data_IF_085735203283
#
_entry.id   IF_085735203283
#
_cell.length_a   1.000
_cell.length_b   1.000
_cell.length_c   1.000
_cell.angle_alpha   90.00
_cell.angle_beta   90.00
_cell.angle_gamma   90.00
#
_symmetry.space_group_name_H-M   'P 1'
#
loop_
_entity.id
_entity.type
_entity.pdbx_description
1 polymer ?
#
# COMPACT_ATOMS: atom_id res chain seq x y z
N UNK A 1 -4.47 0.66 -12.72
CA UNK A 1 -5.81 0.07 -12.73
C UNK A 1 -5.80 0.74 -11.98
N UNK A 2 -7.24 1.80 -11.74
CA UNK A 2 -7.54 1.98 -9.78
C UNK A 2 -8.45 0.97 -9.66
N UNK A 3 -8.30 0.61 -8.15
CA UNK A 3 -9.16 -0.05 -7.24
C UNK A 3 -9.65 0.26 -6.29
N UNK A 4 -11.09 0.51 -6.01
CA UNK A 4 -11.44 1.18 -5.03
C UNK A 4 -12.32 0.04 -4.13
N UNK A 5 -11.61 0.09 -3.35
CA UNK A 5 -12.07 -1.12 -1.84
C UNK A 5 -12.28 0.28 -0.60
N UNK A 6 -14.11 -0.30 -0.35
CA UNK A 6 -14.26 0.55 0.39
C UNK A 6 -14.53 -0.49 1.64
N UNK A 7 -13.72 -0.73 2.57
CA UNK A 7 -14.25 -0.86 3.89
C UNK A 7 -15.29 -0.72 4.84
N UNK A 8 -16.62 -1.04 4.93
CA UNK A 8 -17.27 -0.91 6.15
C UNK A 8 -17.62 -1.23 7.02
N UNK A 9 -17.00 -1.73 7.71
CA UNK A 9 -17.23 -2.14 9.25
C UNK A 9 -18.99 -1.25 9.87
N UNK A 10 -19.70 -2.39 9.89
CA UNK A 10 -21.12 -2.16 10.40
C UNK A 10 -21.48 -2.74 11.88
N UNK A 11 -20.46 -2.24 12.74
CA UNK A 11 -20.53 -2.87 13.85
C UNK A 11 -22.10 -2.57 15.03
N UNK A 12 -23.17 -3.04 14.81
CA UNK A 12 -24.71 -3.16 15.64
C UNK A 12 -23.61 -2.99 16.96
N UNK A 13 -23.81 -2.30 17.61
CA UNK A 13 -24.33 -1.99 18.93
C UNK A 13 -24.70 -0.30 19.54
N UNK A 14 -25.77 -0.63 20.18
CA UNK A 14 -26.55 0.63 21.16
C UNK A 14 -25.43 0.87 21.51
N UNK A 15 -25.56 2.76 21.64
CA UNK A 15 -25.10 3.94 22.70
C UNK A 15 -24.12 4.90 21.75
N UNK A 16 -24.99 6.11 21.32
CA UNK A 16 -24.67 7.14 21.55
C UNK A 16 -23.04 7.50 21.79
N UNK A 17 -22.61 7.15 20.95
CA UNK A 17 -21.45 7.85 19.91
C UNK A 17 -20.85 6.87 18.86
N UNK A 18 -21.63 7.31 17.71
CA UNK A 18 -21.12 6.75 16.52
C UNK A 18 -19.89 7.62 15.82
N UNK A 19 -18.83 7.16 16.53
CA UNK A 19 -17.62 7.56 15.61
C UNK A 19 -17.87 7.12 14.08
N UNK A 20 -18.41 7.56 13.82
CA UNK A 20 -18.19 7.19 12.12
C UNK A 20 -16.68 7.00 11.37
N UNK A 21 -16.31 5.83 11.71
CA UNK A 21 -15.06 5.01 11.03
C UNK A 21 -14.93 4.98 9.80
N UNK A 22 -14.84 5.89 8.68
CA UNK A 22 -14.69 6.24 7.68
C UNK A 22 -13.18 6.22 7.28
N UNK A 23 -12.52 5.10 6.49
CA UNK A 23 -11.76 4.92 5.88
C UNK A 23 -11.18 4.83 4.53
N UNK A 24 -10.84 6.17 3.60
CA UNK A 24 -10.72 6.00 2.38
C UNK A 24 -9.09 5.95 1.95
N UNK A 25 -9.02 4.55 1.03
CA UNK A 25 -7.38 4.32 0.63
C UNK A 25 -7.50 4.77 -0.81
N UNK A 26 -6.22 5.45 -1.16
CA UNK A 26 -6.13 5.85 -2.81
C UNK A 26 -4.70 4.62 -2.98
N UNK A 27 -5.37 4.27 -4.15
CA UNK A 27 -3.62 3.13 -4.72
C UNK A 27 -3.36 3.73 -6.02
N UNK A 28 -1.97 4.55 -6.25
CA UNK A 28 -1.64 4.88 -7.41
C UNK A 28 -0.47 3.63 -7.79
N UNK A 29 -0.74 3.14 -9.29
CA UNK A 29 0.69 1.94 -9.64
C UNK A 29 0.91 2.79 -10.56
N UNK A 30 2.41 3.06 -10.93
CA UNK A 30 3.13 3.16 -12.37
C UNK A 30 3.73 2.26 -12.89
N UNK A 31 3.87 1.55 -13.84
CA UNK A 31 5.00 0.92 -13.89
C UNK A 31 5.85 2.15 -14.77
N UNK A 32 6.97 1.53 -14.26
CA UNK A 32 8.47 1.94 -14.38
C UNK A 32 9.58 1.24 -16.08
N UNK A 33 8.84 0.50 -15.93
CA UNK A 33 8.93 -0.18 -17.73
C UNK A 33 9.95 0.43 -18.48
N UNK A 34 9.94 2.24 -18.45
CA UNK A 34 10.50 2.79 -19.92
C UNK A 34 11.92 3.10 -18.71
N UNK A 35 12.30 2.68 -17.61
CA UNK A 35 13.58 2.89 -17.44
C UNK A 35 14.23 1.58 -16.91
N UNK A 36 13.72 0.50 -15.78
CA UNK A 36 13.82 -1.27 -15.67
C UNK A 36 12.84 -1.71 -16.22
N UNK A 37 12.85 -2.37 -17.18
CA UNK A 37 12.27 -3.52 -17.75
C UNK A 37 11.62 -4.37 -16.24
N UNK A 38 10.26 -4.42 -16.29
CA UNK A 38 9.31 -5.27 -15.32
C UNK A 38 9.96 -4.66 -14.04
N UNK A 39 9.56 -3.27 -13.77
CA UNK A 39 10.21 -2.57 -12.65
C UNK A 39 8.11 -1.77 -12.52
N UNK A 40 7.84 -1.67 -10.87
CA UNK A 40 6.84 -0.67 -11.04
C UNK A 40 7.18 -0.24 -9.54
N UNK A 41 6.27 0.83 -9.60
CA UNK A 41 5.89 1.63 -7.99
C UNK A 41 4.81 1.65 -7.82
N UNK A 42 4.37 1.70 -6.90
CA UNK A 42 2.65 1.46 -5.83
C UNK A 42 2.87 2.62 -4.63
N UNK A 43 2.04 3.52 -4.98
CA UNK A 43 1.64 4.24 -3.60
C UNK A 43 0.47 3.96 -3.07
N UNK A 44 0.54 3.56 -1.77
CA UNK A 44 -0.57 3.64 -1.23
C UNK A 44 -1.11 4.55 0.07
N UNK A 45 -2.02 5.49 0.02
CA UNK A 45 -2.30 6.29 1.39
C UNK A 45 -3.95 6.06 1.65
N UNK A 46 -3.98 5.63 2.62
CA UNK A 46 -4.99 5.78 3.75
C UNK A 46 -5.19 6.27 4.82
N UNK A 47 -6.53 6.96 4.40
CA UNK A 47 -7.06 8.15 6.04
C UNK A 47 -7.87 7.47 6.66
N UNK A 48 -8.23 7.32 7.93
CA UNK A 48 -8.83 6.78 8.86
C UNK A 48 -9.63 7.99 9.65
N UNK A 49 -10.79 8.16 9.82
CA UNK A 49 -11.11 9.20 10.54
C UNK A 49 -11.66 7.92 12.02
N UNK A 50 -11.32 8.18 13.15
CA UNK A 50 -10.97 9.71 13.47
C UNK A 50 -9.30 9.48 13.79
N UNK A 51 -7.95 9.89 13.07
CA UNK A 51 -7.08 10.31 13.19
C UNK A 51 -5.99 9.56 12.71
N UNK A 52 -6.26 8.48 12.00
CA UNK A 52 -5.20 7.87 11.58
C UNK A 52 -4.69 7.64 9.97
N UNK A 53 -3.67 8.48 9.28
CA UNK A 53 -3.04 8.37 8.34
C UNK A 53 -1.76 7.60 7.93
N UNK A 54 -2.26 6.88 7.04
CA UNK A 54 -1.53 5.30 6.66
C UNK A 54 -0.88 5.94 4.91
N UNK A 55 0.85 5.98 4.88
CA UNK A 55 0.98 6.06 3.95
C UNK A 55 2.02 4.43 3.58
N UNK A 56 2.00 3.66 2.33
CA UNK A 56 2.88 2.96 1.99
C UNK A 56 3.66 3.39 0.61
N UNK A 57 4.38 2.74 0.43
CA UNK A 57 5.38 3.38 -0.70
C UNK A 57 6.27 1.51 -0.95
N UNK A 58 6.12 1.51 -2.35
CA UNK A 58 6.30 -0.17 -2.49
C UNK A 58 6.78 0.23 -3.87
N UNK A 59 7.95 -0.29 -4.22
CA UNK A 59 8.50 -0.81 -5.66
C UNK A 59 9.54 -2.34 -5.97
N UNK A 60 8.94 -2.66 -6.88
CA UNK A 60 9.21 -4.06 -7.06
C UNK A 60 9.46 -4.40 -8.51
N UNK A 61 10.05 -5.17 -8.83
CA UNK A 61 10.19 -5.70 -10.00
C UNK A 61 11.05 -6.96 -10.72
N UNK A 62 11.11 -7.10 -12.11
CA UNK A 62 12.27 -8.14 -12.48
C UNK A 62 13.33 -7.75 -12.84
N UNK A 63 14.45 -7.86 -12.35
CA UNK A 63 16.07 -8.13 -12.79
C UNK A 63 16.57 -9.24 -13.55
N UNK A 64 17.58 -8.55 -14.01
CA UNK A 64 18.28 -9.96 -14.89
C UNK A 64 17.67 -10.24 -16.44
N UNK A 65 18.59 -11.37 -17.27
CA UNK A 65 18.66 -11.52 -18.04
C UNK A 65 17.10 -12.90 -18.17
N UNK A 66 15.47 -12.77 -18.80
CA UNK A 66 15.21 -13.79 -18.56
C UNK A 66 14.07 -13.16 -17.27
N UNK A 67 14.03 -12.32 -16.69
CA UNK A 67 12.62 -11.82 -15.76
C UNK A 67 13.20 -12.90 -14.43
N UNK A 68 14.87 -13.58 -14.07
CA UNK A 68 15.31 -14.47 -13.49
C UNK A 68 15.16 -14.30 -11.76
N UNK A 69 15.10 -12.94 -11.25
CA UNK A 69 15.61 -12.41 -10.67
C UNK A 69 13.81 -11.04 -9.87
N UNK A 70 13.58 -11.58 -9.04
CA UNK A 70 12.19 -10.76 -8.05
C UNK A 70 12.83 -10.53 -7.06
N UNK A 71 12.42 -8.63 -7.94
CA UNK A 71 13.00 -8.01 -6.13
C UNK A 71 11.85 -7.30 -5.74
N UNK A 72 11.23 -6.91 -4.25
CA UNK A 72 10.67 -6.03 -4.14
C UNK A 72 11.10 -5.09 -2.70
N UNK A 73 10.60 -4.07 -3.21
CA UNK A 73 10.89 -2.89 -1.34
C UNK A 73 9.59 -2.56 -1.10
N UNK A 74 9.34 -2.66 0.26
CA UNK A 74 7.80 -2.26 1.07
C UNK A 74 8.26 -1.16 2.02
N UNK A 75 7.84 -0.04 2.12
CA UNK A 75 8.14 1.51 2.96
C UNK A 75 6.75 1.65 3.28
N UNK A 76 6.30 1.25 4.78
CA UNK A 76 5.29 1.92 5.37
C UNK A 76 6.11 3.18 6.49
N UNK A 77 4.43 3.81 6.69
CA UNK A 77 4.68 4.73 7.22
C UNK A 77 2.93 5.19 7.90
N UNK A 78 3.06 5.17 9.34
CA UNK A 78 1.84 5.77 9.97
C UNK A 78 2.07 6.28 11.14
N UNK A 79 0.91 7.49 11.16
CA UNK A 79 1.11 8.44 12.24
C UNK A 79 1.10 7.82 13.52
N UNK A 80 0.65 6.55 13.80
CA UNK A 80 0.47 5.92 14.86
C UNK A 80 1.84 4.76 15.40
N UNK A 81 2.31 4.46 13.61
CA UNK A 81 3.49 3.23 14.39
C UNK A 81 4.81 3.92 13.20
N UNK A 82 6.16 3.88 14.12
CA UNK A 82 7.21 4.25 13.62
C UNK A 82 7.32 3.63 12.02
N UNK A 83 8.31 4.54 11.32
CA UNK A 83 8.54 3.80 9.60
C UNK A 83 8.75 2.24 9.74
N UNK A 84 8.50 1.60 9.24
CA UNK A 84 8.78 0.81 8.74
C UNK A 84 8.68 -0.16 7.54
N UNK A 85 9.59 -0.88 7.19
CA UNK A 85 10.25 -1.77 5.39
C UNK A 85 10.68 -2.67 5.61
N UNK A 86 10.41 -3.60 4.33
CA UNK A 86 11.03 -4.94 4.14
C UNK A 86 11.49 -4.53 2.84
N UNK A 87 12.46 -5.69 2.63
CA UNK A 87 12.58 -6.07 0.95
C UNK A 87 13.13 -7.23 1.27
N UNK A 88 12.66 -7.63 -0.06
CA UNK A 88 12.27 -8.98 -0.38
C UNK A 88 13.26 -9.41 -1.79
N UNK A 89 14.01 -10.35 -1.73
CA UNK A 89 14.23 -10.71 -3.33
C UNK A 89 14.50 -12.18 -3.23
N UNK A 90 14.23 -13.00 -4.66
CA UNK A 90 13.73 -14.26 -4.87
C UNK A 90 14.43 -14.06 -6.07
N UNK A 91 15.27 -15.31 -6.46
CA UNK A 91 15.91 -15.59 -7.34
C UNK A 91 15.21 -17.22 -8.11
N UNK A 92 14.60 -17.34 -9.03
CA UNK A 92 14.50 -18.46 -9.68
C UNK A 92 15.60 -19.64 -10.68
#
# INVERSE_FOLDING_TARGET
GYSYNRYTWSGDNSGKDAQDDQRITLTVTLPLSNWLPGTYTSYQLTNSNPGSTDQSVSIGGNALENDSLEWSLHQGYSNREYYSGDMRATYN
#
